data_IF_760186597438
#
_entry.id   IF_760186597438
#
_cell.length_a   1.000
_cell.length_b   1.000
_cell.length_c   1.000
_cell.angle_alpha   90.00
_cell.angle_beta   90.00
_cell.angle_gamma   90.00
#
_symmetry.space_group_name_H-M   'P 1'
#
loop_
_entity.id
_entity.type
_entity.pdbx_description
1 polymer ?
#
# COMPACT_ATOMS: atom_id res chain seq x y z
N UNK A 1 12.76 6.04 -12.18
CA UNK A 1 12.54 6.52 -13.51
C UNK A 1 11.09 6.13 -13.43
N UNK A 2 10.04 6.07 -12.85
CA UNK A 2 8.74 7.05 -12.66
C UNK A 2 8.14 7.14 -11.30
N UNK A 3 7.66 8.43 -11.11
CA UNK A 3 7.34 8.76 -10.21
C UNK A 3 5.53 8.05 -9.78
N UNK A 4 5.21 8.50 -8.72
CA UNK A 4 3.90 8.20 -8.64
C UNK A 4 3.02 8.92 -9.52
N UNK A 5 1.27 8.90 -10.62
CA UNK A 5 0.94 7.44 -9.72
C UNK A 5 0.97 6.02 -10.54
N UNK A 6 2.58 6.08 -11.16
CA UNK A 6 2.67 5.25 -12.48
C UNK A 6 2.68 3.69 -12.16
N UNK A 7 3.26 3.36 -11.08
CA UNK A 7 3.30 1.88 -10.56
C UNK A 7 1.75 1.69 -10.26
N UNK A 8 0.89 2.26 -9.84
CA UNK A 8 -0.19 2.44 -9.61
C UNK A 8 -1.17 1.92 -10.04
N UNK A 9 -1.21 2.71 -11.67
CA UNK A 9 -1.86 2.79 -12.82
C UNK A 9 -1.73 1.55 -13.85
N UNK A 10 -0.31 1.52 -13.54
CA UNK A 10 0.31 0.09 -13.89
C UNK A 10 -0.34 -1.40 -13.52
N UNK A 11 -0.60 -1.38 -12.01
CA UNK A 11 -1.17 -2.11 -11.41
C UNK A 11 -2.77 -2.23 -11.83
N UNK A 12 -3.26 -1.35 -11.60
CA UNK A 12 -4.70 -1.16 -12.18
C UNK A 12 -4.54 -1.72 -13.81
N UNK A 13 -3.85 -1.49 -14.38
CA UNK A 13 -3.83 -2.21 -16.24
C UNK A 13 -3.94 -3.09 -16.16
N UNK A 14 -3.05 -4.13 -15.40
CA UNK A 14 -2.83 -5.43 -15.44
C UNK A 14 -4.37 -5.94 -14.88
N UNK A 15 -4.72 -5.61 -13.39
CA UNK A 15 -5.93 -6.29 -12.89
C UNK A 15 -7.08 -6.17 -13.90
N UNK A 16 -7.10 -4.80 -14.83
CA UNK A 16 -8.23 -5.18 -16.00
C UNK A 16 -7.96 -6.19 -16.79
N UNK A 17 -7.22 -6.15 -17.37
CA UNK A 17 -6.33 -7.20 -18.52
C UNK A 17 -6.37 -8.28 -17.83
N UNK A 18 -6.21 -9.16 -16.85
CA UNK A 18 -6.59 -10.26 -16.12
C UNK A 18 -7.89 -10.34 -16.05
N UNK A 19 -8.97 -9.48 -15.59
CA UNK A 19 -10.27 -9.27 -15.43
C UNK A 19 -10.79 -9.99 -17.21
N UNK A 20 -10.43 -8.90 -17.88
CA UNK A 20 -10.94 -9.02 -19.39
C UNK A 20 -10.43 -10.62 -19.79
N UNK A 21 -9.01 -11.40 -19.48
CA UNK A 21 -8.79 -12.50 -19.86
C UNK A 21 -8.76 -13.67 -18.81
N UNK A 22 -10.03 -13.44 -18.08
CA UNK A 22 -9.72 -14.13 -16.69
C UNK A 22 -9.81 -15.73 -17.64
N UNK A 23 -11.13 -16.05 -17.87
CA UNK A 23 -11.48 -17.08 -18.62
C UNK A 23 -10.55 -17.94 -19.53
N UNK A 24 -9.37 -16.81 -20.11
CA UNK A 24 -8.17 -17.60 -21.49
C UNK A 24 -7.23 -17.66 -20.57
N UNK A 25 -6.87 -17.52 -19.34
CA UNK A 25 -5.83 -17.87 -18.62
C UNK A 25 -6.16 -18.85 -17.66
N UNK A 26 -7.67 -19.20 -18.13
CA UNK A 26 -7.84 -20.65 -16.73
C UNK A 26 -8.13 -20.13 -15.40
N UNK A 27 -8.69 -19.17 -15.16
CA UNK A 27 -9.19 -18.23 -14.02
C UNK A 27 -10.90 -17.97 -14.09
N UNK A 28 -10.91 -17.87 -12.94
CA UNK A 28 -12.52 -17.41 -12.80
C UNK A 28 -12.87 -16.02 -12.28
N UNK A 29 -13.37 -15.41 -13.42
CA UNK A 29 -13.55 -13.41 -13.42
C UNK A 29 -14.51 -13.24 -12.61
N UNK A 30 -15.28 -14.61 -11.60
CA UNK A 30 -15.79 -14.37 -10.74
C UNK A 30 -15.48 -14.06 -9.66
N UNK A 31 -14.21 -14.13 -9.14
CA UNK A 31 -13.58 -14.80 -8.08
C UNK A 31 -12.24 -14.41 -8.20
N UNK A 32 -11.92 -12.86 -8.77
CA UNK A 32 -10.24 -12.09 -8.50
C UNK A 32 -10.19 -11.91 -7.20
N UNK A 33 -8.59 -11.96 -6.71
CA UNK A 33 -8.30 -11.34 -5.41
C UNK A 33 -7.22 -10.61 -5.59
N UNK A 34 -6.56 -9.64 -4.91
CA UNK A 34 -5.10 -9.53 -5.38
C UNK A 34 -4.94 -8.72 -3.62
N UNK A 35 -3.41 -9.24 -3.78
CA UNK A 35 -2.80 -9.20 -2.80
C UNK A 35 -1.33 -8.25 -2.92
N UNK A 36 -1.10 -8.00 -1.98
CA UNK A 36 0.52 -7.44 -1.75
C UNK A 36 1.21 -7.16 -0.34
N UNK A 37 2.08 -6.93 0.07
CA UNK A 37 3.17 -6.49 0.49
C UNK A 37 3.75 -5.13 0.92
N UNK A 38 4.06 -4.72 2.11
CA UNK A 38 4.40 -3.33 2.30
C UNK A 38 4.02 -2.31 1.27
N UNK A 39 4.93 -1.42 0.44
CA UNK A 39 4.81 -0.30 -0.52
C UNK A 39 3.20 -1.20 -1.35
N UNK A 40 4.06 -2.67 -2.24
CA UNK A 40 2.58 -3.22 -2.64
C UNK A 40 1.23 -3.48 -2.05
N UNK A 41 1.19 -3.32 -0.76
CA UNK A 41 -0.50 -3.32 -0.16
C UNK A 41 -0.93 -2.11 -0.09
N UNK A 42 0.07 -0.82 -0.34
CA UNK A 42 -0.83 0.15 -1.12
C UNK A 42 -1.09 0.16 -2.39
N UNK A 43 -0.36 -0.14 -3.36
CA UNK A 43 -0.82 -0.77 -4.97
C UNK A 43 -2.00 -1.47 -4.73
N UNK A 44 -1.98 -2.61 -4.21
CA UNK A 44 -2.90 -3.65 -3.53
C UNK A 44 -4.57 -2.54 -3.13
N UNK A 45 -4.29 -1.45 -2.13
CA UNK A 45 -5.66 -1.34 -1.88
C UNK A 45 -6.14 -0.16 -2.94
N UNK A 46 -5.40 0.46 -4.23
CA UNK A 46 -5.10 1.52 -5.25
C UNK A 46 -6.01 0.55 -6.22
N UNK A 47 -6.04 -0.58 -6.49
CA UNK A 47 -6.38 -1.27 -7.43
C UNK A 47 -7.89 -1.64 -7.01
N UNK A 48 -8.43 -1.68 -5.17
CA UNK A 48 -9.44 -1.87 -4.98
C UNK A 48 -10.29 -1.04 -5.02
N UNK A 49 -9.85 0.61 -4.90
CA UNK A 49 -10.73 1.71 -4.63
C UNK A 49 -10.24 2.25 -6.14
N UNK A 50 -10.14 1.93 -7.11
CA UNK A 50 -10.08 2.22 -8.38
C UNK A 50 -11.16 1.22 -9.07
N UNK A 51 -11.04 0.26 -8.65
CA UNK A 51 -12.20 -1.22 -9.51
C UNK A 51 -13.65 -0.26 -8.29
N UNK A 52 -13.83 -0.18 -7.46
CA UNK A 52 -14.85 0.66 -6.45
C UNK A 52 -15.30 1.95 -7.51
N UNK A 53 -14.52 2.81 -7.69
CA UNK A 53 -14.72 3.94 -8.22
C UNK A 53 -14.95 3.61 -10.01
N UNK A 54 -14.50 2.65 -10.61
CA UNK A 54 -15.29 2.42 -12.07
C UNK A 54 -16.89 1.41 -12.26
N UNK A 55 -17.07 0.71 -10.53
CA UNK A 55 -18.17 0.14 -10.54
C UNK A 55 -18.10 -1.07 -11.44
N UNK A 56 -16.96 -1.49 -12.28
CA UNK A 56 -16.97 -2.63 -12.61
C UNK A 56 -16.41 -4.46 -11.67
N UNK A 57 -16.66 -4.59 -10.28
CA UNK A 57 -16.79 -5.41 -9.78
C UNK A 57 -15.63 -6.57 -9.60
N UNK A 58 -14.38 -6.14 -10.17
CA UNK A 58 -13.60 -7.11 -10.78
C UNK A 58 -12.91 -7.56 -9.47
N UNK A 59 -13.04 -6.75 -8.39
CA UNK A 59 -11.94 -7.53 -7.42
C UNK A 59 -12.89 -8.25 -5.92
N UNK A 60 -12.94 -9.40 -5.64
CA UNK A 60 -13.77 -10.01 -4.88
C UNK A 60 -13.63 -10.01 -3.09
N UNK A 61 -11.97 -9.84 -3.09
CA UNK A 61 -11.20 -9.09 -1.63
C UNK A 61 -9.75 -8.96 -2.37
N UNK A 62 -9.33 -7.71 -1.16
CA UNK A 62 -8.12 -7.43 -1.08
C UNK A 62 -6.87 -8.51 0.09
N UNK A 63 -6.18 -8.40 0.25
CA UNK A 63 -4.87 -9.27 1.38
C UNK A 63 -3.70 -8.49 1.11
N UNK A 64 -3.70 -7.82 2.97
CA UNK A 64 -2.83 -6.65 2.80
C UNK A 64 -1.76 -7.21 3.64
N UNK A 65 -0.42 -7.22 3.11
CA UNK A 65 0.46 -8.19 4.27
C UNK A 65 1.84 -6.57 4.77
N UNK A 66 1.21 -6.59 6.22
CA UNK A 66 1.67 -5.13 6.63
C UNK A 66 2.06 -3.80 5.55
N UNK A 67 0.88 -3.56 5.33
CA UNK A 67 0.91 -2.38 3.90
C UNK A 67 1.17 -0.86 4.03
N UNK A 68 1.72 0.02 3.59
CA UNK A 68 1.68 1.14 3.43
C UNK A 68 0.76 1.89 3.25
N UNK A 69 -0.26 2.26 4.25
CA UNK A 69 -1.41 3.12 4.10
C UNK A 69 -1.37 4.55 4.98
N UNK A 70 -0.60 4.95 5.60
CA UNK A 70 -0.33 6.09 6.09
C UNK A 70 0.74 6.91 5.24
N UNK A 71 0.83 7.12 4.50
CA UNK A 71 2.30 7.82 4.17
C UNK A 71 2.64 9.20 4.27
N UNK A 72 0.96 9.97 4.74
CA UNK A 72 1.28 10.95 5.49
C UNK A 72 2.05 10.85 6.63
N UNK A 73 1.83 10.29 7.57
CA UNK A 73 1.99 9.87 9.18
C UNK A 73 0.99 10.31 9.61
N UNK A 74 -0.25 10.28 9.31
CA UNK A 74 -1.35 11.03 10.12
C UNK A 74 -1.75 10.28 11.65
N UNK A 75 -1.89 11.00 12.80
CA UNK A 75 -2.23 10.45 13.76
C UNK A 75 -3.43 11.09 14.31
N UNK A 76 -4.41 10.11 14.27
CA UNK A 76 -6.12 10.73 14.94
C UNK A 76 -6.27 9.88 16.43
N UNK A 77 -7.77 9.71 16.40
CA UNK A 77 -8.15 8.72 17.73
C UNK A 77 -8.34 7.53 17.74
N UNK A 78 -7.82 7.06 16.80
CA UNK A 78 -8.09 5.45 16.48
C UNK A 78 -5.76 5.10 16.27
N UNK A 79 -5.18 6.04 16.01
CA UNK A 79 -3.68 5.80 16.06
C UNK A 79 -2.96 7.18 16.45
N UNK A 80 -2.07 6.42 17.06
CA UNK A 80 -1.04 7.08 17.79
C UNK A 80 0.37 6.41 17.64
N UNK A 81 1.55 7.05 16.83
CA UNK A 81 2.63 6.13 17.05
C UNK A 81 3.04 6.45 18.28
N UNK A 82 3.97 5.65 19.16
CA UNK A 82 4.64 5.85 20.42
C UNK A 82 5.57 4.53 20.15
N UNK A 83 6.92 4.25 20.30
CA UNK A 83 8.17 3.61 20.02
C UNK A 83 7.88 2.80 21.61
N UNK A 84 7.19 3.68 22.55
CA UNK A 84 7.01 3.29 24.17
C UNK A 84 5.60 2.46 24.26
N UNK A 85 4.98 2.22 23.18
CA UNK A 85 4.16 1.41 23.40
C UNK A 85 4.34 0.09 23.24
N UNK A 86 5.67 -0.25 22.89
CA UNK A 86 6.45 -1.76 22.20
C UNK A 86 7.27 -2.24 23.40
N UNK A 87 6.98 -3.45 23.40
CA UNK A 87 7.92 -3.95 24.57
C UNK A 87 9.05 -4.78 23.65
N UNK A 88 10.32 -4.37 23.17
CA UNK A 88 11.51 -5.13 22.91
C UNK A 88 12.23 -5.75 23.52
N UNK A 89 12.36 -6.70 23.36
CA UNK A 89 13.32 -7.92 24.40
C UNK A 89 14.86 -7.51 24.27
N UNK A 90 15.64 -7.31 25.39
CA UNK A 90 16.73 -6.69 25.58
C UNK A 90 17.64 -6.74 24.15
N UNK A 91 17.79 -8.83 23.93
CA UNK A 91 18.62 -8.80 23.63
C UNK A 91 18.29 -8.22 21.44
N UNK A 92 16.88 -7.47 21.34
CA UNK A 92 17.32 -7.32 19.85
C UNK A 92 17.04 -5.74 19.83
N UNK A 93 17.02 -4.86 21.06
CA UNK A 93 16.64 -3.56 21.52
C UNK A 93 17.29 -2.68 20.61
N UNK A 94 18.58 -3.04 20.39
CA UNK A 94 19.83 -1.82 19.74
C UNK A 94 19.39 -2.18 18.36
N UNK A 95 19.42 -3.43 17.69
CA UNK A 95 18.81 -3.91 16.45
C UNK A 95 17.94 -3.18 15.99
N UNK A 96 16.74 -2.96 16.71
CA UNK A 96 15.45 -3.00 16.21
C UNK A 96 15.19 -1.31 16.37
N UNK A 97 15.81 -0.53 17.30
CA UNK A 97 15.95 0.92 17.60
C UNK A 97 16.97 1.62 16.28
N UNK A 98 18.41 0.79 15.77
CA UNK A 98 18.88 1.28 15.08
C UNK A 98 18.40 0.89 13.38
N UNK A 99 17.21 0.28 13.42
CA UNK A 99 16.50 -0.39 12.21
C UNK A 99 15.30 0.41 12.16
N UNK A 100 14.45 1.10 12.51
CA UNK A 100 13.64 2.01 13.46
C UNK A 100 13.79 3.36 12.94
N UNK A 101 15.39 3.64 13.16
CA UNK A 101 15.40 5.19 13.21
C UNK A 101 15.92 5.23 11.03
N UNK A 102 16.79 4.12 10.99
CA UNK A 102 16.81 4.19 9.51
C UNK A 102 15.67 4.42 8.49
N UNK A 103 14.86 3.65 8.83
CA UNK A 103 13.21 3.65 8.16
C UNK A 103 12.58 5.13 7.97
N UNK A 104 13.19 5.47 9.34
CA UNK A 104 12.48 7.04 9.65
C UNK A 104 13.15 8.31 9.00
N UNK A 105 14.56 7.59 8.74
CA UNK A 105 15.30 8.66 7.49
C UNK A 105 14.94 8.52 6.32
N UNK A 106 14.68 7.35 6.16
CA UNK A 106 14.19 7.01 4.51
C UNK A 106 12.34 7.90 4.79
N UNK A 107 11.43 7.75 5.26
CA UNK A 107 10.26 8.05 5.01
C UNK A 107 10.48 9.94 4.99
N UNK A 108 11.63 10.60 5.41
CA UNK A 108 11.57 12.14 5.40
C UNK A 108 12.02 12.23 3.62
N UNK A 109 12.34 11.70 2.52
CA UNK A 109 12.95 11.37 1.40
C UNK A 109 12.14 11.06 0.40
N UNK A 110 10.62 10.60 1.22
CA UNK A 110 9.14 9.85 0.36
C UNK A 110 8.43 11.29 -0.68
N UNK A 111 8.50 12.23 -0.42
CA UNK A 111 8.54 13.03 -1.21
C UNK A 111 9.04 13.10 -2.97
N UNK A 112 10.88 12.86 -2.35
CA UNK A 112 11.86 12.78 -3.93
C UNK A 112 11.42 11.02 -4.53
N UNK A 113 11.32 10.01 -3.59
CA UNK A 113 11.30 8.79 -3.91
C UNK A 113 9.31 9.35 -5.20
N UNK A 114 8.43 9.77 -4.38
CA UNK A 114 7.14 9.72 -5.16
C UNK A 114 6.85 10.66 -6.13
N UNK A 115 7.74 11.62 -6.35
CA UNK A 115 7.58 13.24 -7.13
C UNK A 115 6.34 13.64 -6.95
N UNK A 116 5.44 13.71 -5.72
CA UNK A 116 4.28 14.33 -5.41
C UNK A 116 4.68 14.71 -4.21
N UNK A 117 3.73 15.84 -3.61
CA UNK A 117 3.75 16.72 -2.22
C UNK A 117 2.26 16.08 -1.66
N UNK A 118 1.43 15.56 -2.61
CA UNK A 118 0.07 15.49 -2.15
C UNK A 118 -0.21 13.61 -1.46
N UNK A 119 0.94 13.36 -0.21
CA UNK A 119 0.79 12.40 -0.19
C UNK A 119 -0.42 12.07 1.00
N UNK A 120 -1.20 13.21 1.24
CA UNK A 120 -2.42 12.90 2.00
C UNK A 120 -4.02 12.68 0.94
N UNK A 121 -3.60 12.43 -0.46
CA UNK A 121 -4.36 11.85 -0.73
C UNK A 121 -5.04 10.28 -0.88
N UNK A 122 -6.61 10.32 -0.64
CA UNK A 122 -7.50 8.71 -0.49
C UNK A 122 -6.40 7.82 -1.10
N UNK A 123 -5.84 7.55 -2.26
CA UNK A 123 -5.07 6.71 -2.71
C UNK A 123 -3.41 6.37 -2.06
N UNK A 124 -2.80 7.38 -1.58
CA UNK A 124 -1.73 7.41 -0.23
C UNK A 124 -1.64 6.85 0.79
N UNK A 125 -2.75 8.01 1.47
CA UNK A 125 -3.01 7.30 2.66
C UNK A 125 -4.84 7.47 2.53
N UNK A 126 -5.36 6.77 2.86
CA UNK A 126 -6.72 5.84 2.58
C UNK A 126 -7.24 5.82 3.55
N UNK A 127 -7.12 7.38 4.47
CA UNK A 127 -8.15 7.24 5.98
C UNK A 127 -7.95 8.68 6.26
#
# INVERSE_FOLDING_TARGET
>A
ENPYPTGHEDCYSVLRWIYDKANTLGGDKKNIFVAGDSAGGNLTQYCTTRDLESNLGMVKGQLLLYPTVNMAGIEDEYFKWSKDEYEMAPKYKSGLEMMLGMFDGLSGGLKDVLGTDDVKNGYLTPY
#
